data_IF_781544541400
#
_entry.id   IF_781544541400
#
_cell.length_a   1.000
_cell.length_b   1.000
_cell.length_c   1.000
_cell.angle_alpha   90.00
_cell.angle_beta   90.00
_cell.angle_gamma   90.00
#
_symmetry.space_group_name_H-M   'P 1'
#
loop_
_entity.id
_entity.type
_entity.pdbx_description
1 polymer ?
#
# COMPACT_ATOMS: atom_id res chain seq x y z
N UNK A 1 -3.81 -0.77 10.08
CA UNK A 1 -3.14 -0.55 8.26
C UNK A 1 -3.32 0.89 8.98
N UNK A 2 -1.60 1.61 8.65
CA UNK A 2 -0.84 3.07 8.98
C UNK A 2 -0.46 3.03 7.76
N UNK A 3 -1.21 4.55 7.74
CA UNK A 3 -0.76 5.53 6.31
C UNK A 3 -0.47 7.13 6.91
N UNK A 4 0.82 7.32 5.60
CA UNK A 4 1.38 8.41 6.40
C UNK A 4 1.31 8.75 4.77
N UNK A 5 1.13 10.31 4.49
CA UNK A 5 0.85 11.12 3.35
C UNK A 5 2.32 11.90 3.42
N UNK A 6 2.40 12.64 2.15
CA UNK A 6 3.61 13.64 1.78
C UNK A 6 2.84 14.06 0.49
N UNK A 7 3.24 15.35 0.16
CA UNK A 7 2.40 15.96 -1.01
C UNK A 7 2.26 15.28 -2.07
N UNK A 8 3.28 14.25 -2.83
CA UNK A 8 3.12 13.59 -3.91
C UNK A 8 3.08 11.90 -3.85
N UNK A 9 2.75 11.56 -2.23
CA UNK A 9 3.79 10.44 -2.03
C UNK A 9 2.61 9.42 -0.71
N UNK A 10 2.42 8.75 -0.57
CA UNK A 10 1.85 7.97 0.48
C UNK A 10 2.47 6.84 0.61
N UNK A 11 2.91 6.28 1.91
CA UNK A 11 3.30 5.77 2.56
C UNK A 11 2.19 4.70 3.57
N UNK A 12 2.07 3.15 3.18
CA UNK A 12 1.19 2.51 3.85
C UNK A 12 1.83 1.14 3.97
N UNK A 13 1.22 1.02 5.34
CA UNK A 13 1.89 0.15 6.31
C UNK A 13 0.81 -1.14 6.41
N UNK A 14 1.18 -2.32 5.93
CA UNK A 14 0.05 -3.89 5.74
C UNK A 14 0.77 -4.71 6.71
N UNK A 15 0.37 -4.80 8.06
CA UNK A 15 0.37 -6.28 8.89
C UNK A 15 -0.16 -6.92 8.86
N UNK A 16 -0.41 -8.33 8.09
CA UNK A 16 -1.31 -9.21 8.11
C UNK A 16 -0.25 -10.86 8.45
N UNK A 17 -1.63 -11.59 8.11
CA UNK A 17 -0.83 -13.06 8.30
C UNK A 17 -0.19 -13.32 6.65
N UNK A 18 0.81 -14.11 7.32
CA UNK A 18 1.97 -14.48 5.51
C UNK A 18 1.77 -15.41 5.22
N UNK A 19 1.26 -15.55 3.93
CA UNK A 19 1.09 -16.55 2.70
C UNK A 19 1.24 -16.19 1.68
N UNK A 20 1.41 -17.54 0.88
CA UNK A 20 1.86 -17.60 -0.54
C UNK A 20 1.13 -16.83 -1.70
N UNK A 21 2.45 -15.75 -2.22
CA UNK A 21 1.56 -14.66 -2.85
C UNK A 21 0.85 -13.61 -2.17
N UNK A 22 0.99 -13.00 -1.10
CA UNK A 22 0.81 -11.84 -0.24
C UNK A 22 1.45 -11.15 -1.18
N UNK A 23 2.56 -11.02 -1.30
CA UNK A 23 3.42 -9.74 -1.63
C UNK A 23 2.71 -9.27 -3.31
N UNK A 24 2.51 -10.41 -4.46
CA UNK A 24 1.97 -10.49 -5.60
C UNK A 24 0.22 -10.02 -5.77
N UNK A 25 -0.77 -10.27 -4.98
CA UNK A 25 -1.78 -9.83 -4.48
C UNK A 25 -2.11 -8.44 -4.22
N UNK A 26 -1.25 -7.67 -3.39
CA UNK A 26 -1.23 -6.38 -2.87
C UNK A 26 -0.57 -5.61 -4.08
N UNK A 27 0.70 -6.02 -4.22
CA UNK A 27 0.93 -5.13 -5.46
C UNK A 27 0.01 -5.22 -6.56
N UNK A 28 -1.03 -6.63 -7.06
CA UNK A 28 -1.39 -6.17 -7.96
C UNK A 28 -2.71 -5.46 -7.96
N UNK A 29 -3.14 -5.50 -6.21
CA UNK A 29 -4.50 -4.53 -5.87
C UNK A 29 -3.72 -2.99 -6.47
N UNK A 30 -2.60 -2.59 -5.87
CA UNK A 30 -2.77 -1.08 -6.11
C UNK A 30 -2.35 -1.12 -7.33
N UNK A 31 -1.97 -1.99 -8.55
CA UNK A 31 -1.18 -1.39 -9.77
C UNK A 31 -3.08 -1.35 -10.26
N UNK A 32 -4.05 -2.26 -10.25
CA UNK A 32 -5.95 -2.62 -10.80
C UNK A 32 -6.02 -0.87 -10.35
N UNK A 33 -5.71 -0.39 -9.71
CA UNK A 33 -6.26 0.84 -8.62
C UNK A 33 -5.62 2.27 -9.41
N UNK A 34 -4.52 2.56 -10.59
CA UNK A 34 -3.92 2.83 -11.32
C UNK A 34 -3.06 3.62 -10.32
N UNK A 35 -2.75 3.10 -9.28
CA UNK A 35 -1.48 3.89 -8.70
C UNK A 35 0.00 3.68 -9.17
N UNK A 36 1.50 3.64 -9.27
CA UNK A 36 2.74 3.40 -9.21
C UNK A 36 2.95 3.06 -8.05
N UNK A 37 3.55 1.83 -7.96
CA UNK A 37 4.58 1.64 -7.10
C UNK A 37 5.97 2.37 -6.61
N UNK A 38 6.62 2.90 -6.04
CA UNK A 38 7.63 3.43 -5.82
C UNK A 38 8.98 2.32 -4.69
N UNK A 39 7.98 2.13 -4.34
CA UNK A 39 9.06 1.62 -2.92
C UNK A 39 7.79 0.01 -2.31
N UNK A 40 8.52 -1.25 -2.32
CA UNK A 40 7.63 -2.21 -1.85
C UNK A 40 9.21 -2.83 -0.61
N UNK A 41 9.16 -2.85 0.80
CA UNK A 41 9.19 -3.77 1.16
C UNK A 41 8.20 -4.38 2.07
N UNK A 42 8.92 -6.09 1.95
CA UNK A 42 7.96 -7.14 3.01
C UNK A 42 9.66 -7.41 4.01
N UNK A 43 8.54 -7.97 5.36
CA UNK A 43 9.28 -7.98 6.50
C UNK A 43 8.72 -9.48 7.00
N UNK A 44 9.39 -9.93 7.56
CA UNK A 44 8.65 -11.21 8.47
C UNK A 44 8.96 -10.42 9.67
N UNK A 45 7.95 -11.37 10.61
CA UNK A 45 7.84 -10.93 11.71
C UNK A 45 7.05 -12.11 12.48
N UNK A 46 7.47 -12.12 14.06
CA UNK A 46 6.76 -13.35 14.99
C UNK A 46 5.08 -14.24 14.60
N UNK A 47 4.82 -15.12 14.37
CA UNK A 47 3.71 -15.50 14.89
C UNK A 47 3.21 -15.89 13.33
N UNK A 48 4.05 -16.22 12.54
CA UNK A 48 3.50 -15.99 11.24
C UNK A 48 2.95 -15.00 10.41
N UNK A 49 3.24 -13.75 10.95
CA UNK A 49 2.48 -12.38 10.32
C UNK A 49 3.93 -11.86 9.11
N UNK A 50 3.50 -10.93 8.40
CA UNK A 50 4.23 -9.99 7.52
C UNK A 50 3.70 -8.39 7.93
N UNK A 51 4.79 -7.35 7.68
CA UNK A 51 4.87 -6.08 7.27
C UNK A 51 4.96 -5.98 5.78
N UNK A 52 3.95 -5.33 5.26
CA UNK A 52 4.22 -4.96 3.94
C UNK A 52 4.58 -3.09 3.86
N UNK A 53 5.46 -2.47 4.22
CA UNK A 53 5.95 -1.22 3.95
C UNK A 53 5.64 -0.69 2.28
N UNK A 54 5.12 0.28 2.08
CA UNK A 54 4.62 0.04 0.46
C UNK A 54 4.11 2.17 0.00
N UNK A 55 5.02 2.40 -0.49
CA UNK A 55 5.40 3.60 -1.14
C UNK A 55 4.55 3.72 -2.75
N UNK A 56 3.85 4.62 -2.27
CA UNK A 56 3.05 4.90 -3.72
C UNK A 56 3.11 6.18 -4.19
N UNK A 57 3.10 6.89 -5.28
CA UNK A 57 3.45 8.48 -6.02
C UNK A 57 1.92 8.77 -6.44
N UNK A 58 1.41 9.91 -6.51
CA UNK A 58 0.59 10.17 -7.07
C UNK A 58 1.22 11.27 -8.35
N UNK A 59 0.34 10.73 -9.90
CA UNK A 59 1.17 11.67 -10.44
C UNK A 59 0.39 13.44 -10.53
N UNK A 60 -0.87 13.25 -9.98
CA UNK A 60 -1.72 15.04 -9.78
C UNK A 60 -2.66 14.66 -8.52
N UNK A 61 -3.19 15.53 -7.98
CA UNK A 61 -3.82 15.74 -6.66
C UNK A 61 -5.47 15.40 -6.77
N UNK A 62 -6.10 15.12 -8.16
CA UNK A 62 -7.01 14.11 -8.35
C UNK A 62 -7.03 12.76 -7.60
N UNK A 63 -5.39 12.38 -8.16
CA UNK A 63 -5.59 10.67 -8.13
C UNK A 63 -5.14 10.60 -6.52
N UNK A 64 -4.50 12.34 -6.27
CA UNK A 64 -4.47 11.81 -4.20
C UNK A 64 -5.69 11.58 -3.64
N UNK A 65 -6.36 12.65 -4.06
CA UNK A 65 -7.65 12.72 -3.59
C UNK A 65 -8.66 11.14 -3.83
N UNK A 66 -8.77 10.86 -5.36
CA UNK A 66 -9.37 9.32 -5.56
C UNK A 66 -8.65 8.66 -4.39
N UNK A 67 -7.37 8.19 -4.18
CA UNK A 67 -7.10 7.44 -3.45
C UNK A 67 -7.44 7.47 -1.66
N UNK A 68 -7.69 8.57 -1.43
CA UNK A 68 -8.50 9.14 0.47
C UNK A 68 -9.98 8.79 0.17
N UNK A 69 -10.72 8.78 -0.93
CA UNK A 69 -11.98 8.59 -0.58
C UNK A 69 -11.89 7.36 -0.73
N UNK A 70 -11.29 6.60 -1.43
CA UNK A 70 -10.97 4.77 -1.51
C UNK A 70 -10.86 4.41 -0.07
N UNK A 71 -9.71 4.96 0.51
CA UNK A 71 -9.50 4.70 1.79
C UNK A 71 -10.67 4.98 3.05
N UNK A 72 -11.18 6.35 3.00
CA UNK A 72 -12.24 6.47 3.80
C UNK A 72 -13.28 5.43 3.97
N UNK A 73 -13.65 4.38 2.92
CA UNK A 73 -14.99 3.64 2.59
C UNK A 73 -14.27 2.49 3.08
N UNK A 74 -12.97 2.03 3.76
CA UNK A 74 -12.22 1.16 4.33
C UNK A 74 -12.57 1.12 5.86
#
# INVERSE_FOLDING_TARGET
MDIRIKENECEIEIITKDWAGLVDVVAGVIHRRGFNIKFLRGELLAEERASLLIKIEFKNEEEREKFLDQMDDM
#
